data_IF_531749858977
#
_entry.id   IF_531749858977
#
_cell.length_a   1.000
_cell.length_b   1.000
_cell.length_c   1.000
_cell.angle_alpha   90.00
_cell.angle_beta   90.00
_cell.angle_gamma   90.00
#
_symmetry.space_group_name_H-M   'P 1'
#
loop_
_entity.id
_entity.type
_entity.pdbx_description
1 polymer ?
#
# COMPACT_ATOMS: atom_id res chain seq x y z
N UNK A 1 -3.12 18.87 23.23
CA UNK A 1 -1.84 18.66 22.01
C UNK A 1 -1.60 19.78 20.85
N UNK A 2 -0.36 20.25 21.38
CA UNK A 2 0.26 21.23 20.11
C UNK A 2 0.06 20.66 18.72
N UNK A 3 -0.15 21.15 17.79
CA UNK A 3 -0.58 20.86 16.68
C UNK A 3 0.88 19.98 15.88
N UNK A 4 1.93 21.19 16.55
CA UNK A 4 3.78 20.80 16.22
C UNK A 4 3.80 19.33 16.38
N UNK A 5 3.41 18.94 17.79
CA UNK A 5 4.25 18.10 18.06
C UNK A 5 3.01 16.70 17.05
N UNK A 6 1.92 16.78 17.06
CA UNK A 6 0.75 16.01 16.04
C UNK A 6 1.58 15.74 14.49
N UNK A 7 1.73 17.07 14.24
CA UNK A 7 2.92 17.11 12.60
C UNK A 7 4.06 16.35 12.60
N UNK A 8 4.81 16.39 14.09
CA UNK A 8 6.23 15.60 13.74
C UNK A 8 5.76 14.26 13.93
N UNK A 9 5.10 13.97 14.67
CA UNK A 9 4.44 12.31 15.01
C UNK A 9 3.89 11.93 13.12
N UNK A 10 3.22 12.20 12.44
CA UNK A 10 3.01 12.06 11.30
C UNK A 10 3.92 12.33 10.19
N UNK A 11 4.91 12.89 10.41
CA UNK A 11 6.12 12.88 9.77
C UNK A 11 7.31 12.06 10.13
N UNK A 12 7.31 11.59 11.29
CA UNK A 12 8.02 10.16 11.72
C UNK A 12 7.37 8.87 11.27
N UNK A 13 5.70 8.81 11.00
CA UNK A 13 4.87 7.70 10.26
C UNK A 13 5.45 7.74 9.22
N UNK A 14 4.87 8.67 8.26
CA UNK A 14 5.53 8.61 6.57
C UNK A 14 6.88 8.48 6.49
N UNK A 15 7.87 8.86 7.24
CA UNK A 15 9.35 8.60 6.74
C UNK A 15 9.70 6.87 7.07
N UNK A 16 8.89 6.52 8.29
CA UNK A 16 9.60 5.50 8.47
C UNK A 16 8.96 3.91 7.83
N UNK A 17 7.61 4.56 7.25
CA UNK A 17 6.81 3.86 6.35
C UNK A 17 6.92 3.80 4.45
N UNK A 18 7.49 5.02 4.50
CA UNK A 18 8.29 5.23 2.68
C UNK A 18 8.97 4.29 2.60
N UNK A 19 10.45 4.18 4.18
CA UNK A 19 11.58 3.04 3.73
C UNK A 19 11.10 2.23 3.77
N UNK A 20 10.01 1.08 4.53
CA UNK A 20 9.44 0.11 4.61
C UNK A 20 8.62 -0.08 3.46
N UNK A 21 7.86 0.55 2.53
CA UNK A 21 7.37 0.18 1.52
C UNK A 21 8.50 0.24 -0.18
N UNK A 22 9.43 0.95 0.03
CA UNK A 22 10.87 1.06 -1.11
C UNK A 22 11.41 -0.04 -0.54
N UNK A 23 11.71 -0.55 0.27
CA UNK A 23 12.58 -1.79 0.63
C UNK A 23 11.44 -3.27 0.08
N UNK A 24 10.04 -2.95 -0.24
CA UNK A 24 9.53 -3.84 -0.68
C UNK A 24 9.62 -4.11 -1.72
N UNK A 25 10.33 -3.42 -2.46
CA UNK A 25 9.89 -3.59 -4.09
C UNK A 25 11.15 -3.99 -4.74
N UNK A 26 11.36 -4.52 -5.13
CA UNK A 26 12.90 -5.47 -5.78
C UNK A 26 13.01 -5.57 -7.16
N UNK A 27 14.36 -5.18 -7.84
CA UNK A 27 14.36 -4.99 -9.30
C UNK A 27 15.05 -6.48 -9.78
N UNK A 28 14.67 -7.60 -9.93
CA UNK A 28 15.74 -8.68 -10.35
C UNK A 28 16.81 -8.50 -11.64
N UNK A 29 17.43 -8.29 -11.73
CA UNK A 29 18.93 -7.80 -12.81
C UNK A 29 18.65 -8.25 -13.93
N UNK A 30 17.84 -8.85 -14.70
CA UNK A 30 18.16 -9.86 -15.94
C UNK A 30 16.29 -9.50 -17.14
N UNK A 31 15.51 -9.27 -16.13
CA UNK A 31 14.32 -8.96 -16.74
C UNK A 31 13.53 -7.40 -16.18
N UNK A 32 13.09 -6.56 -17.27
CA UNK A 32 12.04 -5.67 -16.23
C UNK A 32 10.70 -5.52 -15.64
N UNK A 33 11.50 -7.01 -14.63
CA UNK A 33 10.53 -7.94 -13.69
C UNK A 33 10.80 -6.94 -12.43
N UNK A 34 9.53 -6.42 -12.11
CA UNK A 34 9.79 -5.37 -10.60
C UNK A 34 8.59 -6.18 -9.94
N UNK A 35 9.19 -6.84 -8.57
CA UNK A 35 8.43 -7.36 -7.58
C UNK A 35 7.90 -6.90 -6.77
N UNK A 36 7.07 -6.39 -5.79
CA UNK A 36 6.49 -6.23 -4.49
C UNK A 36 6.14 -4.16 -4.63
N UNK A 37 6.16 -3.93 -5.44
CA UNK A 37 5.31 -2.71 -6.41
C UNK A 37 3.79 -2.86 -4.98
N UNK A 38 3.40 -4.01 -5.50
CA UNK A 38 1.83 -3.96 -5.38
C UNK A 38 2.03 -4.22 -3.23
N UNK A 39 2.25 -4.74 -3.03
CA UNK A 39 2.99 -4.97 -1.29
C UNK A 39 4.02 -3.18 -1.27
N UNK A 40 4.48 -2.53 -1.63
CA UNK A 40 4.89 -1.61 -1.29
C UNK A 40 3.25 -0.34 -0.70
N UNK A 41 2.38 -0.27 -1.82
CA UNK A 41 1.20 0.16 -2.05
C UNK A 41 0.69 -0.06 -1.08
N UNK A 42 0.38 -1.65 -0.76
CA UNK A 42 -0.51 -1.83 0.16
C UNK A 42 -0.30 -1.52 2.48
N UNK A 43 1.64 -1.35 1.78
CA UNK A 43 1.78 -1.19 3.47
C UNK A 43 1.76 0.45 3.00
N UNK A 44 1.57 1.39 2.23
CA UNK A 44 1.36 2.40 2.52
C UNK A 44 0.00 2.98 2.78
N UNK A 45 -1.03 2.50 2.08
CA UNK A 45 -2.37 2.37 2.19
C UNK A 45 -2.56 2.19 3.75
N UNK A 46 -1.75 0.93 4.10
CA UNK A 46 -2.49 0.45 5.35
C UNK A 46 -1.70 1.57 6.55
N UNK A 47 -0.66 2.55 6.81
CA UNK A 47 -0.28 3.29 7.24
C UNK A 47 -1.28 4.44 7.38
N UNK A 48 -1.59 4.94 6.34
CA UNK A 48 -2.42 6.06 5.57
C UNK A 48 -3.85 5.81 6.83
N UNK A 49 -4.40 4.29 6.48
CA UNK A 49 -5.58 4.28 7.19
C UNK A 49 -5.29 4.15 9.08
N UNK A 50 -4.37 3.48 8.87
CA UNK A 50 -3.96 3.51 10.58
C UNK A 50 -3.92 4.62 11.35
N UNK A 51 -3.40 6.11 10.59
CA UNK A 51 -3.33 7.26 11.15
C UNK A 51 -5.14 8.08 10.38
N UNK A 52 -5.50 7.70 9.50
CA UNK A 52 -6.83 8.25 10.24
C UNK A 52 -7.73 7.82 11.02
N UNK A 53 -7.45 6.55 11.53
CA UNK A 53 -8.15 6.02 12.60
C UNK A 53 -7.64 6.67 13.71
N UNK A 54 -6.52 6.90 14.24
CA UNK A 54 -6.10 7.55 15.32
C UNK A 54 -6.34 8.88 15.35
N UNK A 55 -6.84 9.28 14.13
CA UNK A 55 -7.61 10.79 14.01
C UNK A 55 -9.09 11.22 14.59
N UNK A 56 -9.52 9.52 14.66
CA UNK A 56 -11.04 9.43 14.92
C UNK A 56 -11.80 9.73 13.78
N UNK A 57 -11.03 9.57 12.40
CA UNK A 57 -11.90 9.85 11.23
C UNK A 57 -11.80 8.54 10.55
N UNK A 58 -13.27 7.88 11.46
CA UNK A 58 -13.61 6.56 10.98
C UNK A 58 -14.20 6.39 9.20
N UNK A 59 -14.92 7.77 8.84
CA UNK A 59 -15.59 7.54 7.28
C UNK A 59 -14.42 7.80 6.62
N UNK A 60 -13.50 8.61 6.84
CA UNK A 60 -11.85 8.46 5.85
C UNK A 60 -11.46 6.86 5.87
N UNK A 61 -11.30 6.68 7.02
CA UNK A 61 -10.71 5.28 7.28
C UNK A 61 -11.18 3.58 6.07
N UNK A 62 -12.91 4.09 6.82
CA UNK A 62 -13.62 2.82 6.02
C UNK A 62 -13.25 3.41 4.79
N UNK A 63 -13.67 4.56 3.89
CA UNK A 63 -13.92 4.35 2.19
C UNK A 63 -12.42 4.34 2.14
N UNK A 64 -11.23 4.86 2.44
CA UNK A 64 -9.88 4.10 2.11
C UNK A 64 -9.52 2.93 2.62
N UNK A 65 -9.97 1.58 3.12
CA UNK A 65 -10.07 0.45 3.19
C UNK A 65 -11.07 0.36 2.06
N UNK A 66 -11.91 0.31 1.72
CA UNK A 66 -12.54 0.11 1.07
C UNK A 66 -12.05 -0.05 -0.37
N UNK A 67 -11.50 1.24 -1.18
CA UNK A 67 -10.85 1.42 -1.96
C UNK A 67 -9.33 0.49 -2.37
N UNK A 68 -8.63 0.54 -1.41
CA UNK A 68 -7.85 -0.28 -1.55
C UNK A 68 -8.08 -2.00 -1.69
N UNK A 69 -8.95 -2.46 -0.60
CA UNK A 69 -9.48 -3.92 -0.68
C UNK A 69 -10.10 -3.96 -2.17
N UNK A 70 -10.55 -3.11 -2.96
CA UNK A 70 -11.11 -2.81 -4.34
C UNK A 70 -10.13 -2.95 -5.01
N UNK A 71 -9.04 -2.30 -5.57
CA UNK A 71 -7.93 -1.90 -5.87
C UNK A 71 -7.19 -3.33 -6.04
N UNK A 72 -6.50 -3.42 -4.47
CA UNK A 72 -6.55 -5.12 -4.38
C UNK A 72 -6.78 -6.37 -5.10
N UNK A 73 -7.91 -6.26 -4.78
CA UNK A 73 -8.96 -7.77 -5.25
C UNK A 73 -8.64 -7.25 -6.64
N UNK A 74 -8.96 -6.32 -7.42
CA UNK A 74 -8.73 -5.93 -8.82
C UNK A 74 -7.60 -7.02 -9.70
N UNK A 75 -6.26 -6.16 -8.68
CA UNK A 75 -5.06 -6.59 -9.41
C UNK A 75 -4.72 -8.12 -9.14
N UNK A 76 -5.26 -8.77 -7.63
CA UNK A 76 -5.17 -10.43 -7.97
C UNK A 76 -6.22 -10.78 -9.07
N UNK A 77 -7.38 -10.20 -9.13
CA UNK A 77 -7.76 -10.77 -10.52
C UNK A 77 -7.53 -10.62 -11.65
N UNK A 78 -6.61 -9.77 -12.18
CA UNK A 78 -5.81 -9.77 -13.74
C UNK A 78 -4.70 -10.42 -13.38
N UNK A 79 -3.90 -10.88 -12.25
CA UNK A 79 -2.77 -11.73 -12.24
C UNK A 79 -3.58 -13.33 -12.64
N UNK A 80 -4.71 -13.59 -11.60
CA UNK A 80 -4.78 -14.54 -11.65
C UNK A 80 -5.39 -15.19 -13.46
N UNK A 81 -6.06 -14.23 -14.32
CA UNK A 81 -6.40 -14.39 -15.26
C UNK A 81 -5.42 -14.25 -16.24
N UNK A 82 -4.07 -13.76 -16.00
CA UNK A 82 -3.29 -14.02 -16.74
C UNK A 82 -2.56 -15.29 -16.51
N UNK A 83 -2.51 -15.87 -15.57
CA UNK A 83 -1.80 -17.42 -15.15
C UNK A 83 -2.63 -18.13 -16.05
N UNK A 84 -4.34 -18.13 -15.84
CA UNK A 84 -4.99 -19.32 -17.12
C UNK A 84 -4.63 -19.05 -18.14
N UNK A 85 -4.52 -17.81 -19.10
CA UNK A 85 -4.15 -17.74 -20.41
C UNK A 85 -2.71 -17.89 -20.86
N UNK A 86 -1.82 -18.02 -20.49
CA UNK A 86 -0.56 -18.64 -20.42
C UNK A 86 -0.49 -19.88 -20.72
N UNK A 87 -1.07 -20.81 -19.52
CA UNK A 87 -0.83 -22.30 -19.95
C UNK A 87 -2.16 -23.30 -21.06
N UNK A 88 -2.83 -22.09 -21.61
CA UNK A 88 -3.85 -22.72 -22.67
C UNK A 88 -2.76 -23.20 -24.25
N UNK A 89 -1.95 -22.82 -23.71
CA UNK A 89 -0.79 -22.34 -25.08
C UNK A 89 0.28 -23.41 -24.91
#
# INVERSE_FOLDING_TARGET
MSTDGLSRVVQGIITGIGFVGAGSILKLSEERDIKGLTTAASVWMTAAIGVAVGFGSLGIALLSTLFTLITLALEGLYHSRREKTATTK
#
